data_IF_109353238601
#
_entry.id   IF_109353238601
#
_cell.length_a   1.000
_cell.length_b   1.000
_cell.length_c   1.000
_cell.angle_alpha   90.00
_cell.angle_beta   90.00
_cell.angle_gamma   90.00
#
_symmetry.space_group_name_H-M   'P 1'
#
loop_
_entity.id
_entity.type
_entity.pdbx_description
1 polymer ?
#
# COMPACT_ATOMS: atom_id res chain seq x y z
N UNK A 1 52.01 43.68 -30.56
CA UNK A 1 50.51 42.95 -30.37
C UNK A 1 50.63 43.06 -28.91
N UNK A 2 49.52 43.52 -28.20
CA UNK A 2 49.37 43.32 -26.69
C UNK A 2 48.58 42.63 -26.13
N UNK A 3 48.76 41.47 -25.17
CA UNK A 3 47.89 40.90 -24.69
C UNK A 3 46.44 41.43 -24.15
N UNK A 4 45.76 40.87 -24.97
CA UNK A 4 43.97 41.45 -23.93
C UNK A 4 43.47 40.63 -22.32
N UNK A 5 44.38 41.16 -21.39
CA UNK A 5 44.44 40.88 -20.36
C UNK A 5 42.14 40.28 -20.00
N UNK A 6 42.23 39.12 -19.77
CA UNK A 6 40.64 38.41 -19.69
C UNK A 6 40.51 39.03 -17.68
N UNK A 7 39.70 39.90 -17.83
CA UNK A 7 39.54 40.53 -16.27
C UNK A 7 38.27 39.34 -15.81
N UNK A 8 39.11 38.61 -15.19
CA UNK A 8 38.28 37.35 -14.03
C UNK A 8 37.37 38.19 -13.19
N UNK A 9 35.83 37.94 -13.49
CA UNK A 9 35.05 38.62 -12.44
C UNK A 9 35.21 37.25 -11.41
N UNK A 10 35.45 38.06 -10.40
CA UNK A 10 35.13 37.11 -9.15
C UNK A 10 33.74 37.11 -8.82
N UNK A 11 33.09 36.34 -8.03
CA UNK A 11 32.08 36.32 -7.54
C UNK A 11 31.47 37.44 -6.61
N UNK A 12 30.28 38.17 -5.96
CA UNK A 12 30.01 39.26 -4.72
C UNK A 12 29.65 38.32 -4.10
N UNK A 13 29.92 39.07 -3.02
CA UNK A 13 29.50 37.80 -1.90
C UNK A 13 27.99 38.40 -1.57
N UNK A 14 27.02 39.26 -2.06
CA UNK A 14 25.54 39.21 -2.07
C UNK A 14 24.95 38.48 -3.11
N UNK A 15 25.70 37.65 -4.34
CA UNK A 15 25.58 37.10 -5.26
C UNK A 15 25.66 35.74 -4.75
N UNK A 16 26.40 35.08 -3.76
CA UNK A 16 26.53 34.39 -3.17
C UNK A 16 25.14 33.64 -1.78
N UNK A 17 24.79 35.34 -1.55
CA UNK A 17 24.60 35.23 -0.24
C UNK A 17 22.74 34.60 -1.01
N UNK A 18 22.39 35.24 -2.24
CA UNK A 18 20.98 35.38 -2.56
C UNK A 18 20.80 33.54 -3.44
N UNK A 19 22.28 33.22 -3.64
CA UNK A 19 21.92 31.88 -4.41
C UNK A 19 21.55 30.88 -2.93
N UNK A 20 22.76 31.14 -2.00
CA UNK A 20 22.23 30.16 -0.94
C UNK A 20 20.39 30.40 -0.23
N UNK A 21 19.76 31.64 -0.03
CA UNK A 21 18.53 31.91 0.09
C UNK A 21 17.96 31.12 -0.81
N UNK A 22 18.33 30.90 -2.56
CA UNK A 22 17.11 30.34 -3.57
C UNK A 22 17.39 28.72 -3.28
N UNK A 23 18.66 28.78 -3.12
CA UNK A 23 18.44 26.94 -2.47
C UNK A 23 17.77 26.57 -1.24
N UNK A 24 18.09 27.30 -0.20
CA UNK A 24 17.33 26.69 0.61
C UNK A 24 15.61 26.77 0.78
N UNK A 25 15.46 28.05 0.05
CA UNK A 25 13.93 28.16 -0.32
C UNK A 25 13.55 26.95 -1.21
N UNK A 26 14.00 26.38 -2.13
CA UNK A 26 13.71 24.94 -3.15
C UNK A 26 14.14 23.65 -2.53
N UNK A 27 14.95 23.67 -1.32
CA UNK A 27 15.14 22.20 -0.42
C UNK A 27 13.65 22.62 0.56
N UNK A 28 13.73 23.61 0.89
CA UNK A 28 12.20 23.72 1.92
C UNK A 28 11.04 22.81 1.32
N UNK A 29 10.83 23.03 -0.15
CA UNK A 29 9.27 22.54 -0.75
C UNK A 29 9.92 21.44 -0.96
N UNK A 30 11.31 20.90 -1.38
CA UNK A 30 11.15 19.41 -1.99
C UNK A 30 11.56 18.59 -0.83
N UNK A 31 12.02 18.16 0.09
CA UNK A 31 12.28 17.78 1.33
C UNK A 31 11.30 17.24 1.70
N UNK A 32 9.68 17.69 1.99
CA UNK A 32 8.88 17.10 2.32
C UNK A 32 8.25 15.84 1.64
N UNK A 33 8.59 16.09 -0.15
CA UNK A 33 8.24 15.10 -0.77
C UNK A 33 8.99 13.82 -0.91
N UNK A 34 10.32 14.00 -0.19
CA UNK A 34 11.09 12.76 -0.39
C UNK A 34 10.88 11.88 0.93
N UNK A 35 10.01 12.10 1.98
CA UNK A 35 9.70 11.43 3.38
C UNK A 35 8.41 11.38 3.32
N UNK A 36 7.64 10.73 2.82
CA UNK A 36 5.53 11.04 2.95
C UNK A 36 5.71 10.80 4.61
N UNK A 37 4.87 11.34 5.29
CA UNK A 37 4.65 11.15 6.52
C UNK A 37 3.65 9.72 6.90
N UNK A 38 4.05 9.02 7.72
CA UNK A 38 3.29 8.53 8.41
C UNK A 38 1.92 8.69 8.44
N UNK A 39 1.20 9.44 7.79
CA UNK A 39 -0.16 9.46 7.68
C UNK A 39 -0.20 9.25 6.21
N UNK A 40 -0.03 9.75 5.41
CA UNK A 40 0.43 9.40 3.79
C UNK A 40 0.66 8.63 3.49
N UNK A 41 1.71 7.98 4.24
CA UNK A 41 2.01 6.28 3.84
C UNK A 41 1.26 5.21 4.16
N UNK A 42 0.36 5.47 5.70
CA UNK A 42 -0.64 4.59 5.71
C UNK A 42 -1.94 4.54 4.93
N UNK A 43 -2.03 5.53 4.48
CA UNK A 43 -3.76 6.29 3.72
C UNK A 43 -3.36 5.49 2.28
N UNK A 44 -2.13 5.93 1.54
CA UNK A 44 -1.54 5.09 0.07
C UNK A 44 -1.83 3.64 0.33
N UNK A 45 -1.22 2.92 1.50
CA UNK A 45 -0.96 1.82 1.58
C UNK A 45 -2.11 1.05 1.55
N UNK A 46 -3.04 1.51 2.40
CA UNK A 46 -4.76 1.17 2.74
C UNK A 46 -5.70 1.40 1.62
N UNK A 47 -5.49 2.84 0.91
CA UNK A 47 -6.02 2.71 -0.60
C UNK A 47 -5.81 1.67 -1.54
N UNK A 48 -4.57 1.06 -1.65
CA UNK A 48 -3.94 0.30 -2.74
C UNK A 48 -4.28 -0.90 -1.99
N UNK A 49 -4.66 -1.40 -1.20
CA UNK A 49 -4.91 -2.91 -0.61
C UNK A 49 -6.33 -3.10 -0.28
N UNK A 50 -6.83 -1.99 0.15
CA UNK A 50 -8.39 -1.81 -0.11
C UNK A 50 -9.47 -1.97 -1.98
N UNK A 51 -8.12 -1.34 -2.85
CA UNK A 51 -8.72 -1.51 -4.12
C UNK A 51 -8.33 -3.20 -4.24
N UNK A 52 -7.31 -4.02 -3.90
CA UNK A 52 -6.73 -4.88 -4.25
C UNK A 52 -8.03 -6.33 -3.81
N UNK A 53 -8.73 -6.04 -2.85
CA UNK A 53 -9.48 -6.47 -1.74
C UNK A 53 -10.87 -6.35 -2.26
N UNK A 54 -10.72 -4.95 -3.00
CA UNK A 54 -12.65 -5.06 -3.74
C UNK A 54 -12.14 -5.69 -5.31
N UNK A 55 -10.88 -5.69 -6.03
CA UNK A 55 -10.43 -6.81 -7.03
C UNK A 55 -10.91 -8.27 -7.20
N UNK A 56 -9.86 -8.74 -5.39
CA UNK A 56 -10.52 -9.80 -5.00
C UNK A 56 -11.44 -10.37 -5.19
N UNK A 57 -12.58 -9.82 -4.85
CA UNK A 57 -13.88 -9.67 -4.62
C UNK A 57 -14.92 -10.29 -5.91
N UNK A 58 -14.65 -8.95 -6.77
CA UNK A 58 -14.98 -9.02 -8.04
C UNK A 58 -14.42 -10.18 -9.05
N UNK A 59 -13.67 -10.88 -8.45
CA UNK A 59 -12.89 -11.85 -9.20
C UNK A 59 -13.29 -13.42 -8.81
N UNK A 60 -13.78 -13.18 -7.16
CA UNK A 60 -14.48 -14.37 -7.15
C UNK A 60 -15.89 -14.12 -7.41
N UNK A 61 -16.55 -13.16 -7.21
CA UNK A 61 -17.77 -13.11 -7.92
C UNK A 61 -18.41 -13.40 -9.38
N UNK A 62 -17.39 -13.35 -9.78
CA UNK A 62 -17.58 -13.04 -11.55
C UNK A 62 -16.64 -14.62 -12.20
N UNK A 63 -15.46 -14.49 -11.97
CA UNK A 63 -14.68 -15.89 -11.96
C UNK A 63 -14.97 -17.50 -11.71
N UNK A 64 -15.94 -16.87 -10.82
CA UNK A 64 -16.48 -18.75 -10.66
C UNK A 64 -15.66 -19.74 -9.56
N UNK A 65 -14.79 -18.57 -9.17
CA UNK A 65 -13.73 -19.76 -8.27
C UNK A 65 -13.56 -18.90 -6.86
N UNK A 66 -13.26 -19.03 -6.02
CA UNK A 66 -12.77 -18.72 -4.53
C UNK A 66 -11.47 -18.19 -4.51
N UNK A 67 -11.29 -16.78 -4.59
CA UNK A 67 -10.15 -16.17 -4.07
C UNK A 67 -9.36 -15.59 -2.65
N UNK A 68 -8.55 -16.48 -2.27
CA UNK A 68 -8.07 -16.07 -1.04
C UNK A 68 -6.72 -15.09 -0.91
N UNK A 69 -7.08 -14.18 -0.31
CA UNK A 69 -6.14 -12.69 -0.10
C UNK A 69 -5.05 -13.69 1.49
N UNK A 70 -3.56 -14.09 1.19
CA UNK A 70 -2.91 -14.26 2.32
C UNK A 70 -2.27 -13.18 2.55
N UNK A 71 -2.17 -12.93 3.85
CA UNK A 71 -1.43 -12.05 4.62
C UNK A 71 0.54 -12.86 5.12
N UNK A 72 0.97 -12.65 3.98
CA UNK A 72 2.55 -13.05 4.94
C UNK A 72 3.62 -12.03 5.05
N UNK A 73 4.07 -12.34 6.02
CA UNK A 73 5.31 -11.12 6.80
C UNK A 73 5.50 -9.68 5.24
N UNK A 74 5.40 -9.11 5.77
CA UNK A 74 5.38 -7.86 5.12
C UNK A 74 4.80 -7.69 3.78
N UNK A 75 3.87 -8.35 3.14
CA UNK A 75 3.50 -8.85 1.82
C UNK A 75 1.82 -9.58 1.69
N UNK A 76 1.20 -9.22 0.48
CA UNK A 76 -0.17 -9.60 0.65
C UNK A 76 0.04 -10.85 -0.86
N UNK A 77 -0.57 -11.73 -0.79
CA UNK A 77 -0.71 -12.81 -1.72
C UNK A 77 -1.92 -13.41 -2.17
N UNK A 78 -1.98 -13.52 -3.46
CA UNK A 78 -3.07 -14.03 -3.84
C UNK A 78 -3.57 -15.67 -4.51
N UNK A 79 -4.13 -16.18 -4.37
CA UNK A 79 -4.46 -17.62 -4.22
C UNK A 79 -5.69 -17.67 -5.01
N UNK A 80 -5.69 -18.82 -6.04
CA UNK A 80 -7.36 -18.91 -6.91
C UNK A 80 -7.67 -20.97 -6.31
N UNK A 81 -8.42 -20.85 -5.79
CA UNK A 81 -8.82 -22.16 -5.39
C UNK A 81 -9.45 -23.10 -6.73
N UNK A 82 -8.85 -24.47 -6.74
CA UNK A 82 -8.84 -25.17 -8.24
C UNK A 82 -10.06 -25.64 -8.55
N UNK A 83 -10.88 -25.66 -9.49
CA UNK A 83 -12.02 -26.04 -9.50
C UNK A 83 -12.38 -28.01 -9.88
N UNK A 84 -11.08 -28.45 -10.05
CA UNK A 84 -11.44 -29.77 -9.78
C UNK A 84 -10.94 -30.54 -8.48
N UNK A 85 -10.65 -29.67 -7.51
CA UNK A 85 -10.37 -30.05 -5.94
C UNK A 85 -10.47 -28.48 -5.21
N UNK A 86 -11.40 -28.70 -4.91
CA UNK A 86 -11.26 -27.47 -3.37
C UNK A 86 -10.45 -27.25 -2.04
N UNK A 87 -9.99 -28.36 -1.91
CA UNK A 87 -8.43 -28.44 -1.09
C UNK A 87 -7.21 -27.57 -1.71
N UNK A 88 -7.48 -27.33 -3.24
CA UNK A 88 -6.17 -27.07 -3.18
C UNK A 88 -6.31 -25.10 -4.50
N UNK A 89 -5.09 -24.95 -3.77
CA UNK A 89 -5.53 -23.28 -3.51
C UNK A 89 -3.79 -22.98 -4.62
N UNK A 90 -3.99 -22.55 -5.59
CA UNK A 90 -3.10 -22.27 -6.59
C UNK A 90 -2.55 -20.60 -6.63
N UNK A 91 -1.48 -20.16 -6.77
CA UNK A 91 -1.08 -18.51 -6.88
C UNK A 91 -2.46 -17.68 -8.05
N UNK A 92 -2.70 -17.03 -7.97
CA UNK A 92 -3.88 -16.38 -9.19
C UNK A 92 -2.82 -16.32 -10.49
N UNK A 93 -3.85 -16.23 -11.46
CA UNK A 93 -3.23 -16.07 -12.65
C UNK A 93 -3.98 -14.73 -13.28
N UNK A 94 -4.71 -13.97 -12.30
CA UNK A 94 -5.32 -13.03 -12.49
C UNK A 94 -3.87 -11.53 -13.18
N UNK A 95 -3.84 -11.16 -13.72
CA UNK A 95 -3.05 -9.86 -14.11
C UNK A 95 -2.73 -8.88 -13.09
N UNK A 96 -4.41 -8.69 -12.31
CA UNK A 96 -4.35 -7.55 -11.69
C UNK A 96 -4.60 -7.98 -10.10
N UNK A 97 -4.33 -9.50 -9.59
CA UNK A 97 -4.35 -10.04 -8.56
C UNK A 97 -2.59 -10.05 -8.38
N UNK A 98 -1.82 -9.54 -9.03
CA UNK A 98 -0.30 -10.13 -8.12
C UNK A 98 0.21 -9.63 -7.03
N UNK A 99 1.11 -10.56 -6.29
CA UNK A 99 1.68 -10.10 -4.94
C UNK A 99 2.32 -9.00 -4.95
N UNK A 100 2.08 -8.24 -3.70
CA UNK A 100 2.41 -7.23 -3.42
C UNK A 100 2.97 -6.60 -2.16
N UNK A 101 4.42 -6.19 -1.94
CA UNK A 101 4.99 -5.89 -1.11
C UNK A 101 4.31 -4.61 0.24
N UNK A 102 4.36 -4.47 1.40
CA UNK A 102 3.98 -3.21 1.89
C UNK A 102 5.23 -2.69 2.05
N UNK A 103 5.10 -1.21 2.14
CA UNK A 103 6.43 -0.38 2.70
C UNK A 103 6.71 -1.48 4.15
N UNK A 104 8.28 -1.24 4.47
CA UNK A 104 8.81 -1.57 5.54
C UNK A 104 8.32 -0.68 6.53
N UNK A 105 7.93 0.10 6.75
CA UNK A 105 7.34 0.78 7.91
C UNK A 105 6.07 0.39 8.10
N UNK A 106 5.15 -0.24 7.55
CA UNK A 106 3.13 -0.52 7.71
C UNK A 106 3.63 -1.71 8.45
N UNK A 107 2.93 -2.07 9.18
CA UNK A 107 2.16 -3.32 9.74
C UNK A 107 0.72 -3.92 9.84
N UNK A 108 1.12 -4.97 9.63
CA UNK A 108 -0.90 -5.50 9.34
C UNK A 108 -0.81 -6.25 10.19
N UNK A 109 -2.47 -6.28 10.38
CA UNK A 109 -3.07 -7.14 11.59
C UNK A 109 -4.47 -7.54 11.21
N UNK A 110 -4.66 -8.67 11.29
CA UNK A 110 -5.81 -9.19 10.34
C UNK A 110 -6.98 -9.74 11.81
N UNK A 111 -8.18 -9.23 11.91
CA UNK A 111 -9.32 -10.04 12.50
C UNK A 111 -10.46 -10.34 11.67
N UNK A 112 -10.26 -11.76 12.18
CA UNK A 112 -11.44 -12.93 11.21
C UNK A 112 -12.75 -12.72 12.41
N UNK A 113 -14.04 -12.58 12.05
CA UNK A 113 -14.91 -12.51 13.09
C UNK A 113 -14.61 -12.50 14.42
N UNK A 114 -14.23 -11.06 14.71
CA UNK A 114 -13.45 -10.49 15.92
C UNK A 114 -12.58 -11.02 16.65
N UNK A 115 -11.93 -11.75 16.08
CA UNK A 115 -10.52 -12.73 16.90
C UNK A 115 -9.32 -12.32 15.86
N UNK A 116 -8.14 -11.68 16.78
CA UNK A 116 -7.15 -11.48 15.89
C UNK A 116 -6.23 -12.94 15.85
N UNK A 117 -6.53 -12.78 13.98
CA UNK A 117 -5.35 -14.22 13.51
C UNK A 117 -3.79 -13.52 13.24
N UNK A 118 -3.34 -14.74 13.72
CA UNK A 118 -1.69 -14.87 13.43
C UNK A 118 -1.04 -14.87 12.42
N UNK A 119 -0.61 -13.90 11.92
CA UNK A 119 0.04 -13.12 10.79
C UNK A 119 0.23 -14.60 9.62
N UNK A 120 1.12 -15.68 10.08
CA UNK A 120 0.98 -17.00 9.38
C UNK A 120 -0.04 -17.47 9.04
N UNK A 121 -1.45 -17.67 9.48
CA UNK A 121 -2.57 -18.26 9.02
C UNK A 121 -3.77 -17.16 8.50
N UNK A 122 -3.19 -16.15 8.72
CA UNK A 122 -4.06 -14.71 8.47
C UNK A 122 -4.44 -14.89 7.05
N UNK A 123 -5.47 -14.97 6.77
CA UNK A 123 -5.90 -14.86 5.10
C UNK A 123 -7.66 -14.71 4.93
N UNK A 124 -7.95 -14.05 3.89
CA UNK A 124 -9.17 -13.72 3.88
C UNK A 124 -9.93 -14.35 2.73
N UNK A 125 -10.88 -14.85 2.42
CA UNK A 125 -11.37 -15.92 1.23
C UNK A 125 -12.67 -14.97 0.86
N UNK A 126 -12.62 -14.50 0.01
CA UNK A 126 -14.05 -14.37 -0.85
C UNK A 126 -14.39 -15.85 -1.83
N UNK A 127 -15.85 -15.93 -1.48
CA UNK A 127 -16.67 -17.01 -1.98
C UNK A 127 -17.33 -16.35 -3.18
N UNK A 128 -17.37 -17.26 -4.76
CA UNK A 128 -17.95 -16.64 -5.52
C UNK A 128 -19.93 -16.53 -5.52
N UNK A 129 -20.42 -17.41 -4.45
CA UNK A 129 -21.36 -17.39 -3.89
C UNK A 129 -21.55 -17.62 -2.24
N UNK A 130 -22.33 -16.34 -2.20
CA UNK A 130 -22.09 -16.03 -0.24
C UNK A 130 -21.44 -15.70 0.59
N UNK A 131 -20.98 -15.44 1.64
CA UNK A 131 -20.65 -14.74 2.95
C UNK A 131 -18.86 -15.02 3.04
N UNK A 132 -18.27 -14.05 2.52
CA UNK A 132 -17.08 -13.97 3.40
C UNK A 132 -16.98 -13.76 4.79
N UNK A 133 -16.48 -14.78 5.49
CA UNK A 133 -16.52 -14.14 7.07
C UNK A 133 -15.79 -12.64 7.37
N UNK A 134 -17.30 -12.13 8.41
CA UNK A 134 -16.58 -10.36 8.56
C UNK A 134 -15.32 -10.26 8.98
N UNK A 135 -14.18 -9.28 8.55
CA UNK A 135 -13.39 -9.32 8.77
C UNK A 135 -12.29 -7.63 8.86
N UNK A 136 -11.76 -7.48 9.83
CA UNK A 136 -11.40 -5.81 9.92
C UNK A 136 -9.55 -6.14 10.04
N UNK A 137 -9.18 -5.38 8.74
CA UNK A 137 -7.20 -5.50 8.34
C UNK A 137 -7.16 -3.65 8.88
N UNK A 138 -6.42 -4.34 9.46
CA UNK A 138 -5.58 -2.69 10.19
C UNK A 138 -4.54 -2.59 9.73
N UNK A 139 -4.19 -1.33 9.05
CA UNK A 139 -2.92 -0.95 8.79
C UNK A 139 -2.09 -0.39 9.34
N UNK A 140 -0.90 0.03 10.30
CA UNK A 140 -0.39 0.91 10.84
C UNK A 140 1.07 1.12 10.82
N UNK A 141 1.11 2.12 10.91
CA UNK A 141 2.78 2.75 10.76
C UNK A 141 2.84 3.06 12.40
N UNK A 142 4.17 3.89 12.57
CA UNK A 142 4.30 4.28 14.33
C UNK A 142 3.18 5.23 14.74
N UNK A 143 2.98 6.02 13.55
CA UNK A 143 1.73 7.41 14.22
C UNK A 143 0.71 7.19 13.66
N UNK A 144 0.40 6.24 12.80
CA UNK A 144 -1.32 6.33 12.05
C UNK A 144 -1.94 4.79 12.06
N UNK A 145 -2.86 4.90 11.99
CA UNK A 145 -3.51 3.97 11.43
C UNK A 145 -4.86 3.93 10.41
N UNK A 146 -4.74 2.98 9.95
CA UNK A 146 -6.44 3.02 9.18
C UNK A 146 -6.97 1.35 9.43
N UNK A 147 -8.30 1.55 9.07
CA UNK A 147 -8.88 -0.09 9.14
C UNK A 147 -9.59 -0.39 8.28
N UNK A 148 -9.51 -1.44 7.23
CA UNK A 148 -10.62 -1.74 6.33
C UNK A 148 -11.30 -2.84 7.11
N UNK A 149 -12.54 -2.69 6.95
CA UNK A 149 -13.52 -3.85 7.24
C UNK A 149 -14.55 -4.63 6.02
N UNK A 150 -14.64 -5.82 6.14
CA UNK A 150 -15.11 -6.63 5.36
C UNK A 150 -16.72 -7.47 5.99
N UNK A 151 -17.58 -6.69 5.32
CA UNK A 151 -18.87 -7.14 5.73
C UNK A 151 -19.15 -8.52 5.39
N UNK A 152 -20.29 -9.24 6.25
CA UNK A 152 -20.79 -10.80 6.12
C UNK A 152 -21.35 -10.87 4.36
N UNK A 153 -21.17 -9.69 3.76
CA UNK A 153 -22.02 -9.99 2.15
C UNK A 153 -20.90 -9.87 1.14
N UNK A 154 -19.81 -9.25 1.30
CA UNK A 154 -18.78 -9.37 0.75
C UNK A 154 -17.85 -7.54 0.81
N UNK A 155 -18.85 -6.85 1.25
CA UNK A 155 -18.65 -5.34 0.82
C UNK A 155 -16.94 -5.27 1.66
N UNK A 156 -16.22 -4.57 1.06
CA UNK A 156 -14.95 -3.85 1.73
C UNK A 156 -15.19 -2.08 1.26
N UNK A 157 -14.76 -1.94 2.76
CA UNK A 157 -14.58 -0.40 2.78
C UNK A 157 -13.95 -0.16 4.16
N UNK A 158 -13.31 1.29 4.39
CA UNK A 158 -12.84 2.21 4.98
C UNK A 158 -13.64 1.74 6.60
N UNK A 159 -13.64 1.34 7.46
CA UNK A 159 -14.33 1.70 9.04
C UNK A 159 -14.07 3.38 9.47
N UNK A 160 -15.40 3.93 9.58
CA UNK A 160 -15.13 4.95 9.63
C UNK A 160 -14.92 5.00 11.15
N UNK A 161 -14.57 5.77 12.33
CA UNK A 161 -14.10 5.50 13.47
C UNK A 161 -15.71 6.15 14.40
#
# INVERSE_FOLDING_TARGET
MSPLTKRDRGFTLIELMVVVVIIGVALSVAVPKLFPSDEELTQRESEAVLALLQVARDEAAFGGHAIAVRFATGKLEFFEQDAGNPDLWNPSKSPELKPRAFDSAVTAQLKVAGSVVATKDAQITFLTVGVSLPFELSLATASAAATIAGDAIGNVRFKTP
#
